data_IF_955651741545
#
_entry.id   IF_955651741545
#
_cell.length_a   1.000
_cell.length_b   1.000
_cell.length_c   1.000
_cell.angle_alpha   90.00
_cell.angle_beta   90.00
_cell.angle_gamma   90.00
#
_symmetry.space_group_name_H-M   'P 1'
#
loop_
_entity.id
_entity.type
_entity.pdbx_description
1 polymer ?
#
# COMPACT_ATOMS: atom_id res chain seq x y z
N UNK A 1 -4.12 -34.39 2.31
CA UNK A 1 -5.28 -33.50 2.90
C UNK A 1 -3.75 -32.74 3.36
N UNK A 2 -2.97 -31.44 2.47
CA UNK A 2 -1.89 -31.04 2.97
C UNK A 2 -2.14 -29.86 3.88
N UNK A 3 -1.55 -29.34 5.14
CA UNK A 3 -1.43 -28.18 5.71
C UNK A 3 -2.78 -27.01 5.54
N UNK A 4 -3.54 -26.40 5.64
CA UNK A 4 -4.28 -25.04 5.63
C UNK A 4 -4.31 -24.31 5.97
N UNK A 5 -2.57 -24.44 7.17
CA UNK A 5 -2.43 -22.77 8.01
C UNK A 5 -1.74 -21.80 6.85
N UNK A 6 -1.19 -22.26 5.67
CA UNK A 6 -0.35 -21.32 5.37
C UNK A 6 -1.70 -20.31 4.00
N UNK A 7 -1.69 -19.25 4.53
CA UNK A 7 -2.39 -17.90 3.77
C UNK A 7 -3.41 -16.87 4.62
N UNK A 8 -3.66 -15.93 4.11
CA UNK A 8 -4.29 -14.97 4.47
C UNK A 8 -5.66 -15.33 4.16
N UNK A 9 -6.58 -15.06 5.46
CA UNK A 9 -7.66 -15.52 5.90
C UNK A 9 -8.74 -14.37 5.57
N UNK A 10 -9.43 -14.11 4.46
CA UNK A 10 -10.42 -13.30 3.90
C UNK A 10 -12.08 -13.46 4.69
N UNK A 11 -12.86 -12.32 4.92
CA UNK A 11 -14.18 -12.52 5.77
C UNK A 11 -15.19 -11.86 4.51
N UNK A 12 -16.12 -12.38 4.02
CA UNK A 12 -16.65 -11.76 2.68
C UNK A 12 -18.48 -12.23 2.68
N UNK A 13 -19.14 -11.41 3.20
CA UNK A 13 -20.54 -11.43 3.97
C UNK A 13 -20.64 -13.19 5.61
N UNK A 14 -21.48 -13.40 4.55
CA UNK A 14 -21.21 -14.75 5.22
C UNK A 14 -20.09 -16.02 4.76
N UNK A 15 -19.43 -15.94 4.14
CA UNK A 15 -18.13 -17.04 3.63
C UNK A 15 -16.90 -16.19 4.32
N UNK A 16 -16.00 -17.65 4.07
CA UNK A 16 -14.56 -17.47 4.56
C UNK A 16 -13.37 -17.65 3.69
N UNK A 17 -12.66 -16.79 3.42
CA UNK A 17 -11.88 -17.46 2.31
C UNK A 17 -10.06 -17.62 3.07
N UNK A 18 -9.62 -18.70 2.20
CA UNK A 18 -8.26 -18.36 2.33
C UNK A 18 -7.41 -18.40 0.99
N UNK A 19 -6.33 -17.88 0.87
CA UNK A 19 -5.53 -17.39 0.02
C UNK A 19 -4.28 -18.12 0.35
N UNK A 20 -3.69 -18.87 -0.71
CA UNK A 20 -2.42 -18.96 -0.26
C UNK A 20 -1.63 -17.56 -0.47
N UNK A 21 -0.36 -17.56 0.63
CA UNK A 21 0.66 -16.37 0.04
C UNK A 21 1.50 -16.46 -0.72
N UNK A 22 2.13 -14.93 -1.41
CA UNK A 22 2.94 -15.28 -2.51
C UNK A 22 4.11 -16.46 -2.03
N UNK A 23 4.90 -17.31 -3.35
CA UNK A 23 5.86 -17.74 -3.28
C UNK A 23 6.93 -17.12 -4.80
N UNK A 24 8.25 -17.21 -4.27
CA UNK A 24 9.23 -17.29 -5.69
C UNK A 24 8.65 -17.54 -6.91
N UNK A 25 8.32 -19.05 -6.95
CA UNK A 25 7.31 -19.19 -7.72
C UNK A 25 6.16 -18.70 -8.30
N UNK A 26 5.58 -18.00 -7.78
CA UNK A 26 4.31 -17.10 -8.06
C UNK A 26 5.02 -15.70 -8.50
N UNK A 27 5.87 -15.55 -8.07
CA UNK A 27 6.68 -14.15 -8.42
C UNK A 27 6.80 -13.96 -9.99
N UNK A 28 8.09 -15.11 -9.71
CA UNK A 28 8.70 -15.86 -11.46
C UNK A 28 7.45 -15.96 -12.25
N UNK A 29 6.18 -16.73 -11.92
CA UNK A 29 5.60 -17.17 -13.24
C UNK A 29 4.76 -15.63 -13.17
N UNK A 30 4.38 -14.81 -12.82
CA UNK A 30 3.76 -13.61 -13.13
C UNK A 30 4.51 -12.89 -13.70
N UNK A 31 6.27 -12.99 -13.54
CA UNK A 31 7.28 -12.22 -14.33
C UNK A 31 7.74 -12.31 -15.86
N UNK A 32 7.37 -14.02 -15.94
CA UNK A 32 7.62 -13.89 -16.84
C UNK A 32 6.54 -13.76 -18.18
N UNK A 33 5.72 -13.63 -17.74
CA UNK A 33 3.90 -13.07 -18.67
C UNK A 33 4.03 -11.54 -18.87
N UNK A 34 4.51 -10.55 -17.57
CA UNK A 34 4.89 -9.49 -17.80
C UNK A 34 6.07 -8.69 -17.68
N UNK A 35 7.08 -9.25 -17.52
CA UNK A 35 8.76 -8.93 -17.08
C UNK A 35 8.67 -7.08 -16.56
N UNK A 36 7.29 -6.96 -15.75
CA UNK A 36 7.77 -5.38 -15.60
C UNK A 36 7.59 -5.44 -14.11
N UNK A 37 9.14 -5.50 -13.02
CA UNK A 37 8.86 -5.73 -11.99
C UNK A 37 8.43 -4.78 -10.96
N UNK A 38 8.09 -3.69 -11.11
CA UNK A 38 6.86 -2.72 -10.45
C UNK A 38 5.47 -3.27 -10.82
N UNK A 39 5.32 -3.39 -11.69
CA UNK A 39 4.40 -4.38 -12.28
C UNK A 39 3.52 -5.56 -11.49
N UNK A 40 4.95 -6.22 -10.87
CA UNK A 40 5.36 -7.39 -10.62
C UNK A 40 4.70 -7.31 -8.95
N UNK A 41 5.31 -6.62 -8.71
CA UNK A 41 5.21 -6.19 -7.04
C UNK A 41 4.14 -5.38 -6.41
N UNK A 42 3.75 -4.40 -7.42
CA UNK A 42 2.49 -3.89 -7.06
C UNK A 42 1.25 -4.71 -7.07
N UNK A 43 1.11 -5.25 -8.03
CA UNK A 43 0.29 -7.05 -7.99
C UNK A 43 0.00 -7.61 -6.93
N UNK A 44 1.46 -8.05 -6.74
CA UNK A 44 1.45 -9.21 -5.20
C UNK A 44 1.48 -8.34 -4.25
N UNK A 45 1.54 -7.14 -4.08
CA UNK A 45 1.44 -6.54 -2.55
C UNK A 45 3.26 -6.49 -1.98
N UNK A 46 3.73 -6.58 -2.56
CA UNK A 46 5.30 -6.46 -2.57
C UNK A 46 6.33 -5.69 -2.66
N UNK A 47 7.19 -5.33 -1.98
CA UNK A 47 8.69 -4.36 -2.71
C UNK A 47 9.02 -4.59 -3.58
N UNK A 48 9.70 -3.66 -4.38
CA UNK A 48 10.71 -3.87 -5.70
C UNK A 48 11.31 -4.68 -5.16
N UNK A 49 12.19 -4.67 -3.95
CA UNK A 49 13.88 -5.54 -3.55
C UNK A 49 12.86 -6.64 -3.28
N UNK A 50 12.06 -7.20 -3.24
CA UNK A 50 11.30 -8.76 -2.58
C UNK A 50 11.08 -9.34 -4.03
N UNK A 51 11.03 -8.29 -5.43
CA UNK A 51 10.95 -9.23 -6.58
C UNK A 51 12.05 -8.98 -7.03
N UNK A 52 13.07 -8.07 -7.32
CA UNK A 52 14.67 -8.50 -7.20
C UNK A 52 15.20 -9.79 -7.19
N UNK A 53 14.93 -9.81 -5.24
CA UNK A 53 15.46 -11.20 -4.95
C UNK A 53 15.35 -12.22 -5.38
N UNK A 54 13.96 -12.31 -5.59
CA UNK A 54 13.29 -13.50 -6.42
C UNK A 54 13.75 -13.82 -7.78
N UNK A 55 13.80 -12.75 -8.29
CA UNK A 55 14.37 -13.02 -9.86
C UNK A 55 16.05 -13.18 -10.05
N UNK A 56 16.85 -12.45 -9.11
CA UNK A 56 18.32 -13.15 -8.87
C UNK A 56 18.95 -14.27 -8.68
N UNK A 57 17.60 -15.19 -8.32
CA UNK A 57 18.48 -16.49 -8.17
C UNK A 57 17.63 -17.30 -9.77
N UNK A 58 17.01 -16.77 -10.47
CA UNK A 58 16.36 -17.28 -11.81
C UNK A 58 17.90 -17.09 -13.34
N UNK A 59 18.37 -18.28 -13.43
CA UNK A 59 19.26 -18.18 -14.01
C UNK A 59 18.96 -17.83 -15.87
N UNK A 60 18.10 -17.63 -16.14
CA UNK A 60 17.29 -17.45 -17.64
C UNK A 60 16.15 -16.26 -17.40
N UNK A 61 16.43 -15.74 -16.29
CA UNK A 61 15.39 -14.59 -16.08
C UNK A 61 15.68 -13.63 -17.57
N UNK A 62 14.27 -13.81 -18.27
CA UNK A 62 13.71 -12.38 -19.01
C UNK A 62 14.14 -10.87 -18.71
N UNK A 63 15.06 -9.88 -19.08
CA UNK A 63 15.26 -8.77 -19.33
C UNK A 63 14.16 -8.21 -18.79
N UNK A 64 13.99 -7.13 -17.69
CA UNK A 64 12.65 -6.00 -17.29
C UNK A 64 12.59 -5.61 -18.55
N UNK A 65 11.32 -5.04 -18.91
CA UNK A 65 10.77 -3.95 -19.70
C UNK A 65 9.58 -3.72 -18.95
N UNK A 66 9.21 -2.42 -18.99
CA UNK A 66 7.72 -1.69 -19.20
C UNK A 66 6.47 -2.25 -19.75
N UNK A 67 5.83 -3.08 -19.30
CA UNK A 67 4.58 -3.60 -20.25
C UNK A 67 3.75 -2.20 -20.72
N UNK A 68 4.12 -2.91 -21.98
CA UNK A 68 3.10 -2.38 -22.90
C UNK A 68 1.54 -2.93 -22.77
N UNK A 69 0.92 -2.23 -23.74
CA UNK A 69 -0.60 -2.38 -23.47
C UNK A 69 -0.74 -3.18 -25.23
N UNK A 70 -1.17 -4.38 -25.67
CA UNK A 70 -0.95 -4.86 -26.45
C UNK A 70 -1.78 -4.44 -27.37
N UNK A 71 -1.69 -4.08 -28.63
CA UNK A 71 -2.66 -3.60 -29.34
C UNK A 71 -3.58 -4.79 -29.91
N UNK A 72 -4.66 -4.59 -28.91
CA UNK A 72 -5.70 -5.43 -29.43
C UNK A 72 -6.64 -5.28 -28.76
N UNK A 73 -8.20 -5.50 -29.26
CA UNK A 73 -9.55 -4.94 -28.35
C UNK A 73 -9.57 -5.66 -27.13
N UNK A 74 -9.81 -5.36 -26.11
CA UNK A 74 -9.90 -5.97 -25.00
C UNK A 74 -9.02 -6.50 -24.05
N UNK A 75 -7.78 -5.87 -24.93
CA UNK A 75 -6.42 -5.99 -24.18
C UNK A 75 -6.06 -4.92 -22.84
N UNK A 76 -5.31 -6.14 -21.39
CA UNK A 76 -4.95 -5.36 -20.22
C UNK A 76 -4.36 -4.56 -20.53
N UNK A 77 -4.66 -3.17 -20.20
CA UNK A 77 -3.91 -2.36 -19.65
C UNK A 77 -2.55 -2.19 -18.82
N UNK A 78 -1.62 -1.79 -18.39
CA UNK A 78 -0.56 -1.76 -17.21
C UNK A 78 -1.66 -1.54 -16.07
N UNK A 79 -2.69 -0.48 -16.29
CA UNK A 79 -3.10 0.53 -14.91
C UNK A 79 -4.30 -0.69 -14.66
N UNK A 80 -4.99 -1.00 -15.71
CA UNK A 80 -5.57 -2.01 -15.01
C UNK A 80 -5.51 -3.91 -14.59
N UNK A 81 -4.32 -4.30 -14.64
CA UNK A 81 -3.17 -5.10 -14.03
C UNK A 81 -2.64 -4.27 -12.73
N UNK A 82 -2.30 -3.49 -12.49
CA UNK A 82 -2.24 -2.89 -11.17
C UNK A 82 -3.50 -3.07 -9.89
N UNK A 83 -4.78 -2.10 -10.77
CA UNK A 83 -5.75 -2.68 -9.75
C UNK A 83 -6.28 -4.28 -9.64
N UNK A 84 -6.08 -4.81 -10.80
CA UNK A 84 -6.34 -6.32 -10.54
C UNK A 84 -5.75 -6.78 -9.52
N UNK A 85 -4.77 -7.01 -9.25
CA UNK A 85 -3.41 -7.55 -8.14
C UNK A 85 -3.40 -6.60 -6.69
N UNK A 86 -3.74 -5.47 -6.78
CA UNK A 86 -4.05 -4.75 -5.02
C UNK A 86 -5.08 -5.45 -4.86
N UNK A 87 -6.13 -5.05 -5.82
CA UNK A 87 -7.61 -5.58 -5.12
C UNK A 87 -7.91 -7.21 -4.59
N UNK A 88 -7.35 -7.99 -5.63
CA UNK A 88 -7.11 -9.48 -5.70
C UNK A 88 -6.02 -9.57 -4.27
N UNK A 89 -5.59 -9.20 -3.75
CA UNK A 89 -4.63 -8.89 -3.08
C UNK A 89 -5.15 -8.84 -1.57
N UNK A 90 -5.82 -7.83 -1.57
CA UNK A 90 -6.92 -7.16 -0.11
C UNK A 90 -8.02 -7.85 -0.10
N UNK A 91 -8.83 -8.84 -1.28
CA UNK A 91 -9.40 -9.61 -0.76
C UNK A 91 -10.58 -9.45 -1.45
N UNK A 92 -10.66 -8.78 -2.88
CA UNK A 92 -11.78 -7.87 -3.52
C UNK A 92 -11.98 -9.03 -4.38
N UNK A 93 -13.53 -9.55 -4.29
CA UNK A 93 -14.35 -10.54 -5.01
C UNK A 93 -14.02 -10.00 -7.07
N UNK A 94 -14.07 -11.06 -7.66
CA UNK A 94 -13.89 -10.89 -9.33
C UNK A 94 -15.19 -10.00 -9.36
N UNK A 95 -16.12 -9.72 -9.05
CA UNK A 95 -17.99 -9.04 -9.11
C UNK A 95 -17.62 -7.50 -8.77
N UNK A 96 -16.36 -7.24 -7.41
CA UNK A 96 -15.64 -6.22 -7.44
C UNK A 96 -14.88 -5.43 -7.86
N UNK A 97 -14.31 -6.17 -8.71
CA UNK A 97 -12.96 -5.56 -9.34
C UNK A 97 -13.58 -5.60 -10.79
N UNK A 98 -14.55 -6.23 -11.53
CA UNK A 98 -14.80 -6.12 -12.71
C UNK A 98 -15.79 -4.88 -12.76
N UNK A 99 -16.54 -4.36 -11.73
CA UNK A 99 -17.27 -3.09 -11.69
C UNK A 99 -16.00 -1.80 -11.59
N UNK A 100 -15.07 -2.16 -11.03
CA UNK A 100 -14.00 -1.06 -10.97
C UNK A 100 -13.20 -0.98 -12.21
N UNK A 101 -13.08 -2.32 -13.20
CA UNK A 101 -12.37 -2.31 -14.28
C UNK A 101 -13.42 -1.94 -15.30
N UNK A 102 -14.95 -1.60 -14.78
CA UNK A 102 -15.30 -2.11 -16.21
C UNK A 102 -15.75 -3.04 -17.36
N UNK A 103 -15.37 -4.27 -16.22
CA UNK A 103 -14.80 -5.44 -17.59
C UNK A 103 -15.87 -6.98 -16.78
N UNK A 104 -16.47 -7.92 -17.47
CA UNK A 104 -17.07 -9.12 -17.25
C UNK A 104 -16.16 -9.64 -15.87
N UNK A 105 -17.08 -10.57 -14.90
CA UNK A 105 -16.72 -11.13 -13.80
C UNK A 105 -15.40 -11.89 -14.30
N UNK A 106 -16.04 -12.79 -15.28
CA UNK A 106 -15.46 -13.77 -16.41
C UNK A 106 -14.36 -13.23 -17.07
N UNK A 107 -13.79 -12.33 -17.18
CA UNK A 107 -12.62 -11.64 -17.87
C UNK A 107 -11.63 -11.41 -16.99
N UNK A 108 -12.43 -10.78 -15.69
CA UNK A 108 -11.38 -10.64 -14.32
C UNK A 108 -10.94 -12.33 -13.81
N UNK A 109 -11.97 -13.27 -13.38
CA UNK A 109 -11.86 -14.55 -12.99
C UNK A 109 -10.31 -15.09 -14.28
N UNK A 110 -10.57 -14.72 -15.12
CA UNK A 110 -9.72 -15.58 -16.66
C UNK A 110 -8.59 -15.13 -16.32
N UNK A 111 -8.29 -13.81 -16.31
CA UNK A 111 -7.19 -12.83 -16.59
C UNK A 111 -5.97 -13.25 -15.08
N UNK A 112 -6.51 -13.11 -14.01
CA UNK A 112 -6.55 -14.01 -12.71
C UNK A 112 -5.76 -14.89 -12.45
N UNK A 113 -5.75 -16.32 -13.73
CA UNK A 113 -5.68 -17.34 -13.52
C UNK A 113 -4.67 -17.60 -14.56
N UNK A 114 -4.47 -16.35 -15.80
CA UNK A 114 -3.70 -16.33 -16.93
C UNK A 114 -2.41 -16.37 -16.14
N UNK A 115 -2.46 -15.11 -14.92
CA UNK A 115 -1.16 -14.46 -14.78
C UNK A 115 -0.86 -15.16 -13.49
N UNK A 116 -1.44 -16.78 -12.66
CA UNK A 116 -1.06 -17.59 -11.64
C UNK A 116 -1.26 -16.56 -10.04
N UNK A 117 -2.06 -15.90 -10.13
CA UNK A 117 -2.32 -14.66 -8.67
C UNK A 117 -3.12 -15.78 -7.63
N UNK A 118 -2.04 -16.10 -6.27
CA UNK A 118 -3.16 -16.96 -5.80
C UNK A 118 -4.59 -16.93 -5.80
N UNK A 119 -5.13 -18.47 -5.84
CA UNK A 119 -6.10 -19.14 -6.17
C UNK A 119 -6.42 -18.68 -4.48
N UNK A 120 -8.02 -18.84 -4.27
CA UNK A 120 -8.78 -18.17 -2.56
C UNK A 120 -9.56 -20.06 -3.14
N UNK A 121 -9.51 -20.49 -1.26
CA UNK A 121 -10.34 -21.76 -1.37
C UNK A 121 -11.51 -20.90 -0.21
N UNK A 122 -12.81 -21.80 -0.62
CA UNK A 122 -13.66 -21.40 0.68
C UNK A 122 -13.10 -22.65 1.90
N UNK A 123 -13.35 -21.77 2.88
CA UNK A 123 -13.42 -22.73 4.31
C UNK A 123 -14.43 -22.50 5.23
N UNK A 124 -14.09 -23.08 6.22
CA UNK A 124 -15.81 -22.87 7.04
C UNK A 124 -15.15 -21.67 8.29
N UNK A 125 -16.05 -21.24 8.75
CA UNK A 125 -16.01 -20.26 10.07
C UNK A 125 -15.11 -20.31 11.28
N UNK A 126 -15.49 -22.01 11.63
CA UNK A 126 -14.14 -22.17 12.50
C UNK A 126 -13.31 -22.82 12.07
N UNK A 127 -12.95 -23.31 10.77
CA UNK A 127 -11.47 -23.13 10.36
C UNK A 127 -10.40 -21.95 10.21
N UNK A 128 -11.24 -21.04 9.75
CA UNK A 128 -11.08 -19.46 9.96
C UNK A 128 -10.56 -19.07 11.22
N UNK A 129 -11.36 -18.97 12.21
CA UNK A 129 -11.20 -18.36 13.00
C UNK A 129 -9.71 -19.53 14.14
N UNK A 130 -9.81 -20.64 13.71
CA UNK A 130 -8.80 -21.39 14.14
C UNK A 130 -7.16 -21.19 13.20
N UNK A 131 -7.33 -20.81 12.06
CA UNK A 131 -5.96 -19.65 11.52
C UNK A 131 -5.68 -18.83 11.76
N UNK A 132 -6.67 -18.03 11.96
CA UNK A 132 -6.28 -16.43 12.66
C UNK A 132 -5.85 -16.67 14.17
N UNK A 133 -6.35 -17.07 15.11
CA UNK A 133 -6.17 -17.81 16.02
C UNK A 133 -4.60 -18.11 16.31
N UNK A 134 -3.95 -19.22 15.46
CA UNK A 134 -3.11 -20.14 15.34
C UNK A 134 -1.68 -19.05 14.90
N UNK A 135 -1.92 -18.15 13.84
CA UNK A 135 -1.40 -17.08 13.59
C UNK A 135 -1.14 -16.18 14.71
N UNK A 136 -2.18 -15.66 15.21
CA UNK A 136 -1.81 -14.71 16.53
C UNK A 136 -0.92 -14.91 17.27
N UNK A 137 -1.32 -16.26 17.53
CA UNK A 137 -0.16 -16.77 18.39
C UNK A 137 1.40 -17.09 18.35
N UNK A 138 1.51 -17.36 16.70
CA UNK A 138 2.84 -17.25 16.25
C UNK A 138 3.67 -15.58 16.28
N UNK A 139 2.99 -14.74 16.51
CA UNK A 139 3.25 -13.46 16.44
C UNK A 139 4.66 -13.61 17.43
N UNK A 140 5.74 -13.04 17.12
CA UNK A 140 7.28 -12.87 17.87
C UNK A 140 6.66 -11.85 18.81
N UNK A 141 7.21 -12.70 20.25
CA UNK A 141 6.85 -11.80 21.60
C UNK A 141 8.20 -10.67 21.71
N UNK A 142 9.14 -10.64 20.62
CA UNK A 142 9.96 -9.91 21.10
C UNK A 142 9.30 -8.91 20.25
N UNK A 143 9.58 -7.27 20.50
CA UNK A 143 8.98 -6.06 19.64
C UNK A 143 10.60 -5.26 19.05
N UNK A 144 11.34 -6.23 19.21
CA UNK A 144 12.43 -5.61 18.17
C UNK A 144 12.42 -6.48 16.43
N UNK A 145 11.30 -7.16 17.01
CA UNK A 145 11.14 -8.31 15.50
C UNK A 145 10.29 -6.87 14.77
N UNK A 146 10.84 -6.76 13.26
CA UNK A 146 9.64 -6.47 12.34
C UNK A 146 8.33 -7.21 12.06
N UNK A 147 7.42 -6.85 12.24
CA UNK A 147 6.41 -7.65 11.89
C UNK A 147 5.83 -7.22 10.46
N UNK A 148 5.48 -8.29 9.55
CA UNK A 148 4.71 -7.94 8.56
C UNK A 148 2.92 -7.48 8.80
N UNK A 149 2.51 -6.84 7.78
CA UNK A 149 1.62 -5.97 7.93
C UNK A 149 0.30 -6.70 8.84
N UNK A 150 0.12 -8.10 7.91
CA UNK A 150 -0.88 -9.08 8.48
C UNK A 150 -0.82 -9.30 9.75
N UNK A 151 0.57 -9.74 10.23
CA UNK A 151 0.68 -9.78 11.49
C UNK A 151 0.18 -8.83 12.71
N UNK A 152 0.61 -7.55 12.33
CA UNK A 152 0.61 -6.16 12.90
C UNK A 152 -0.89 -5.99 12.80
N UNK A 153 -1.44 -6.39 11.88
CA UNK A 153 -3.27 -6.17 11.77
C UNK A 153 -3.81 -7.05 12.84
N UNK A 154 -3.62 -8.31 13.35
CA UNK A 154 -3.92 -8.73 14.15
C UNK A 154 -4.02 -8.62 15.56
N UNK A 155 -2.99 -7.33 15.34
CA UNK A 155 -2.95 -7.12 17.20
C UNK A 155 -3.81 -5.90 17.28
N UNK A 156 -4.11 -5.46 18.67
CA UNK A 156 -4.97 -3.94 19.27
C UNK A 156 -4.36 -3.32 18.76
N UNK A 157 -4.54 -1.54 19.07
CA UNK A 157 -3.82 -0.48 18.89
C UNK A 157 -2.80 -1.07 20.12
N UNK A 158 -2.85 -1.13 21.37
CA UNK A 158 -2.23 -0.88 22.33
C UNK A 158 -1.41 -2.22 22.40
N UNK A 159 -1.42 -3.93 21.79
CA UNK A 159 -0.45 -4.56 22.19
C UNK A 159 0.59 -4.25 20.43
N UNK A 160 -0.06 -3.10 19.51
CA UNK A 160 0.80 -2.82 18.41
C UNK A 160 2.21 -1.94 19.44
N UNK A 161 1.71 -1.43 20.70
CA UNK A 161 2.76 -0.36 20.80
C UNK A 161 4.24 -0.48 21.10
N UNK A 162 5.34 -0.01 20.65
CA UNK A 162 6.65 0.09 20.56
C UNK A 162 6.93 -0.67 19.81
N UNK A 163 6.50 -1.77 18.77
CA UNK A 163 6.62 -2.59 17.73
C UNK A 163 6.70 -1.29 16.06
N UNK A 164 7.06 -2.28 15.70
CA UNK A 164 7.46 -2.01 13.82
C UNK A 164 7.02 -3.28 13.40
N UNK A 165 6.62 -2.63 12.08
CA UNK A 165 5.79 -3.30 11.01
C UNK A 165 5.92 -2.29 9.66
N UNK A 166 6.11 -3.78 8.45
CA UNK A 166 6.10 -3.03 6.92
C UNK A 166 4.34 -2.38 6.34
N UNK A 167 4.32 -1.13 6.14
CA UNK A 167 3.33 -0.87 5.28
C UNK A 167 2.64 -1.71 4.37
N UNK A 168 1.56 -1.78 4.16
CA UNK A 168 1.20 -2.68 2.78
C UNK A 168 1.00 -2.31 1.76
N UNK A 169 0.88 -2.53 0.80
CA UNK A 169 0.82 -2.30 -0.50
C UNK A 169 1.80 -1.13 -1.03
N UNK A 170 3.37 -0.78 0.04
CA UNK A 170 4.27 -0.22 -0.03
C UNK A 170 5.66 -0.95 -1.27
N UNK A 171 6.12 -0.01 -2.24
CA UNK A 171 7.25 -0.70 -3.33
C UNK A 171 8.53 -0.60 -2.59
N UNK A 172 8.73 0.55 -1.26
CA UNK A 172 10.34 0.89 -0.53
C UNK A 172 10.36 -0.40 0.74
N UNK A 173 9.67 -1.55 0.75
CA UNK A 173 9.94 -2.09 2.36
C UNK A 173 9.52 -1.29 3.36
N UNK A 174 8.32 -0.25 3.32
CA UNK A 174 8.33 1.16 4.41
C UNK A 174 8.02 0.56 5.89
N UNK A 175 8.45 0.78 6.55
CA UNK A 175 8.48 0.32 8.02
C UNK A 175 7.66 1.17 8.82
N UNK A 176 6.99 1.13 9.65
CA UNK A 176 6.63 2.12 10.55
C UNK A 176 6.06 1.63 12.29
N UNK A 177 6.71 2.27 12.79
CA UNK A 177 7.02 1.48 14.15
C UNK A 177 5.77 2.65 15.36
N UNK A 178 5.09 1.88 15.97
CA UNK A 178 3.92 2.97 17.24
C UNK A 178 4.80 2.98 18.28
N UNK A 179 4.27 3.95 18.83
CA UNK A 179 4.72 4.69 20.20
C UNK A 179 4.56 3.79 21.04
N UNK A 180 5.39 3.83 22.20
CA UNK A 180 5.57 3.09 23.54
C UNK A 180 4.16 3.50 24.45
N UNK A 181 4.14 4.68 24.59
CA UNK A 181 3.39 5.45 25.49
C UNK A 181 2.16 5.98 25.25
N UNK A 182 1.99 5.72 23.86
CA UNK A 182 0.17 6.09 22.96
C UNK A 182 -0.36 5.56 21.60
N UNK A 183 -1.15 5.86 21.10
CA UNK A 183 -1.73 5.21 19.73
C UNK A 183 -1.02 6.24 18.55
N UNK A 184 0.04 6.44 18.85
CA UNK A 184 1.14 7.31 17.25
C UNK A 184 1.95 6.61 17.06
N UNK A 185 1.89 6.79 15.70
CA UNK A 185 3.30 6.64 15.77
C UNK A 185 4.24 7.35 14.85
N UNK A 186 5.42 6.94 15.09
CA UNK A 186 6.98 7.64 15.02
C UNK A 186 7.10 7.97 13.01
N UNK A 187 6.59 8.88 12.57
CA UNK A 187 7.00 9.45 11.61
C UNK A 187 8.35 9.74 11.08
N UNK A 188 8.77 9.10 10.13
CA UNK A 188 9.64 9.42 9.28
C UNK A 188 9.82 10.10 7.96
N UNK A 189 10.70 10.37 7.30
CA UNK A 189 10.61 10.53 5.84
C UNK A 189 10.03 9.91 4.83
N UNK A 190 10.43 8.92 5.02
CA UNK A 190 9.66 7.79 3.70
C UNK A 190 8.63 7.46 4.07
N UNK A 191 7.93 7.47 5.27
CA UNK A 191 6.88 7.15 5.58
C UNK A 191 5.66 8.70 5.21
N UNK A 192 6.40 9.73 5.68
CA UNK A 192 5.73 10.81 5.38
C UNK A 192 5.61 11.05 3.66
N UNK A 193 7.19 10.71 2.43
CA UNK A 193 6.85 10.68 1.29
C UNK A 193 5.74 9.81 0.57
N UNK A 194 6.21 8.51 1.34
CA UNK A 194 4.72 7.43 0.67
C UNK A 194 3.06 8.38 1.08
N UNK A 195 2.68 8.94 1.76
CA UNK A 195 1.85 9.38 2.19
C UNK A 195 1.26 10.33 1.32
N UNK A 196 2.24 11.17 0.58
CA UNK A 196 2.63 12.39 -0.20
C UNK A 196 1.72 11.52 -1.49
N UNK A 197 2.43 10.51 -1.76
CA UNK A 197 2.24 10.04 -2.62
C UNK A 197 0.61 9.57 -2.79
N UNK A 198 0.54 8.66 -2.15
CA UNK A 198 -0.84 7.94 -1.71
C UNK A 198 -1.95 8.83 -2.27
N UNK A 199 -1.46 10.88 -1.54
CA UNK A 199 -2.44 11.55 -1.54
C UNK A 199 -2.99 11.99 -2.83
N UNK A 200 -1.45 12.07 -3.54
CA UNK A 200 -1.49 12.42 -5.11
C UNK A 200 -1.99 11.77 -6.16
N UNK A 201 -1.46 10.25 -5.73
CA UNK A 201 -2.57 8.89 -6.48
C UNK A 201 -4.02 8.83 -6.18
N UNK A 202 -4.70 10.06 -5.51
CA UNK A 202 -5.94 10.07 -5.18
C UNK A 202 -6.90 8.79 -4.44
N UNK A 203 -5.85 8.23 -3.70
CA UNK A 203 -6.31 7.19 -2.83
C UNK A 203 -6.99 7.40 -1.73
N UNK A 204 -8.05 6.63 -1.79
CA UNK A 204 -9.07 7.17 -0.41
C UNK A 204 -8.33 7.18 1.15
N UNK A 205 -8.54 7.87 1.80
CA UNK A 205 -8.25 8.32 3.69
C UNK A 205 -8.22 6.86 4.28
N UNK A 206 -9.52 6.22 4.31
CA UNK A 206 -9.75 4.87 4.67
C UNK A 206 -9.00 3.89 4.61
N UNK A 207 -8.25 4.06 2.92
CA UNK A 207 -7.17 2.95 2.46
C UNK A 207 -6.12 3.19 2.92
N UNK A 208 -5.68 4.15 2.87
CA UNK A 208 -3.93 4.52 2.93
C UNK A 208 -4.30 4.73 4.58
N UNK A 209 -4.86 4.85 5.85
CA UNK A 209 -5.05 4.10 6.94
C UNK A 209 -4.90 2.92 6.88
N UNK A 210 -5.73 2.14 6.70
CA UNK A 210 -6.12 0.76 6.86
C UNK A 210 -4.33 0.34 6.57
N UNK A 211 -3.98 0.83 5.15
CA UNK A 211 -2.46 0.47 4.89
C UNK A 211 -1.17 0.44 5.57
N UNK A 212 -1.58 1.72 6.18
CA UNK A 212 -0.63 2.19 7.40
C UNK A 212 -0.63 1.69 8.52
N UNK A 213 -1.84 0.81 8.81
CA UNK A 213 -2.79 0.62 10.47
C UNK A 213 -2.66 1.50 11.58
N UNK A 214 -3.12 2.60 11.32
CA UNK A 214 -3.57 3.76 11.91
C UNK A 214 -4.86 4.66 11.35
N UNK A 215 -5.60 5.97 12.37
CA UNK A 215 -6.16 6.44 12.39
C UNK A 215 -6.45 6.98 11.11
N UNK A 216 -7.90 6.89 10.71
CA UNK A 216 -7.88 8.29 9.95
C UNK A 216 -7.52 9.68 10.24
N UNK A 217 -7.71 9.77 11.62
CA UNK A 217 -7.34 11.37 12.08
C UNK A 217 -6.00 11.29 12.68
N UNK A 218 -5.26 10.49 12.43
CA UNK A 218 -3.61 10.49 12.44
C UNK A 218 -3.05 10.50 11.14
N UNK A 219 -3.71 10.21 10.06
CA UNK A 219 -3.31 10.53 8.73
C UNK A 219 -4.27 11.53 8.48
N UNK A 220 -4.77 12.38 8.76
CA UNK A 220 -5.48 13.64 8.58
C UNK A 220 -4.45 14.51 9.13
N UNK A 221 -3.94 14.74 10.49
CA UNK A 221 -3.05 15.16 11.31
C UNK A 221 -1.54 15.38 10.39
N UNK A 222 -1.17 13.97 9.86
CA UNK A 222 -0.08 13.92 9.45
C UNK A 222 0.01 14.76 7.83
N UNK A 223 -1.14 14.70 7.17
CA UNK A 223 -1.56 15.55 6.00
C UNK A 223 -1.35 16.56 6.03
N UNK A 224 -2.04 17.13 7.45
CA UNK A 224 -1.84 18.61 7.86
C UNK A 224 -0.22 19.09 7.52
N UNK A 225 0.40 18.33 8.85
CA UNK A 225 1.69 18.43 8.93
C UNK A 225 3.02 18.67 7.86
N UNK A 226 2.46 17.85 6.99
CA UNK A 226 2.88 17.79 5.38
C UNK A 226 2.66 18.78 4.15
N UNK A 227 1.34 19.81 4.86
CA UNK A 227 0.54 20.54 4.40
C UNK A 227 0.39 19.64 2.97
N UNK A 228 -0.43 18.50 2.76
CA UNK A 228 -0.39 18.55 1.36
C UNK A 228 -1.57 19.03 1.08
N UNK A 229 -1.74 19.79 -0.58
CA UNK A 229 -2.59 20.63 -0.73
C UNK A 229 -4.04 20.12 -0.80
N UNK A 230 -5.57 20.65 -1.16
CA UNK A 230 -6.56 19.92 -1.05
C UNK A 230 -6.60 18.74 -2.30
N UNK A 231 -7.46 17.68 -1.96
CA UNK A 231 -7.83 16.77 -3.50
C UNK A 231 -8.77 17.28 -4.02
N UNK A 232 -8.49 17.62 -5.53
CA UNK A 232 -9.93 17.65 -6.14
C UNK A 232 -9.96 16.58 -7.45
N UNK A 233 -10.21 15.96 -6.84
CA UNK A 233 -10.46 14.19 -7.80
C UNK A 233 -11.23 13.03 -7.12
N UNK A 234 -11.58 12.45 -7.79
CA UNK A 234 -12.59 10.87 -7.41
C UNK A 234 -11.40 9.98 -6.67
N UNK A 235 -11.81 9.56 -5.04
CA UNK A 235 -10.91 9.21 -4.67
C UNK A 235 -10.79 7.46 -4.64
N UNK A 236 -9.60 7.07 -5.12
CA UNK A 236 -10.01 5.22 -5.43
C UNK A 236 -9.61 4.50 -4.19
N UNK A 237 -9.78 3.03 -4.34
CA UNK A 237 -9.44 2.20 -3.68
C UNK A 237 -8.13 1.49 -3.64
N UNK A 238 -7.22 2.10 -4.44
CA UNK A 238 -6.08 1.23 -4.80
C UNK A 238 -4.86 2.24 -4.88
N UNK A 239 -4.05 1.87 -5.17
CA UNK A 239 -2.75 3.06 -5.22
C UNK A 239 -1.50 3.01 -6.32
N UNK A 240 -1.45 3.71 -6.84
CA UNK A 240 -0.63 3.47 -8.16
C UNK A 240 0.40 4.51 -8.31
N UNK A 241 1.74 4.37 -8.01
CA UNK A 241 3.07 5.19 -7.76
C UNK A 241 2.73 6.12 -9.26
N UNK A 242 2.76 5.90 -10.28
CA UNK A 242 3.07 6.38 -11.48
C UNK A 242 1.93 7.31 -11.18
N UNK A 243 0.70 7.61 -10.93
CA UNK A 243 -0.41 8.44 -11.11
C UNK A 243 0.41 9.89 -9.66
N UNK A 244 0.20 9.72 -8.84
CA UNK A 244 1.19 10.57 -8.05
C UNK A 244 2.04 11.43 -8.65
N UNK A 245 3.29 10.51 -9.28
CA UNK A 245 4.30 11.15 -10.43
C UNK A 245 3.73 11.83 -11.24
N UNK A 246 2.63 11.41 -11.74
CA UNK A 246 2.35 12.64 -12.96
C UNK A 246 1.62 13.46 -12.91
N UNK A 247 1.11 13.47 -11.21
CA UNK A 247 -0.06 14.71 -10.86
C UNK A 247 0.76 15.76 -10.44
N UNK A 248 2.29 14.96 -9.46
CA UNK A 248 3.04 16.13 -8.96
C UNK A 248 3.72 16.86 -9.93
N UNK A 249 3.94 16.00 -11.07
CA UNK A 249 4.94 16.75 -12.29
C UNK A 249 4.09 17.65 -12.68
N UNK A 250 3.02 17.55 -13.11
CA UNK A 250 1.69 17.99 -13.93
C UNK A 250 1.38 19.69 -13.41
N UNK A 251 1.39 19.69 -11.77
CA UNK A 251 1.16 20.30 -11.36
C UNK A 251 2.38 21.10 -10.69
N UNK A 252 3.33 21.10 -10.60
CA UNK A 252 4.71 21.43 -10.50
C UNK A 252 4.91 21.29 -8.96
N UNK A 253 3.99 20.30 -8.22
CA UNK A 253 4.91 20.28 -7.03
C UNK A 253 5.88 19.77 -6.67
N UNK A 254 6.27 20.32 -5.48
CA UNK A 254 7.36 19.81 -4.72
C UNK A 254 7.07 19.85 -3.20
N UNK A 255 8.36 19.16 -2.67
CA UNK A 255 8.66 18.52 -1.01
C UNK A 255 9.58 19.61 -0.93
N UNK A 256 9.51 20.82 0.19
CA UNK A 256 10.31 21.69 0.24
C UNK A 256 10.48 21.60 1.73
N UNK A 257 12.06 22.24 2.40
CA UNK A 257 12.26 22.42 3.40
C UNK A 257 12.27 23.88 4.10
N UNK A 258 11.23 23.77 5.15
CA UNK A 258 11.28 25.47 5.59
C UNK A 258 12.32 26.30 6.20
N UNK A 259 12.52 27.28 4.85
CA UNK A 259 13.87 28.33 5.35
C UNK A 259 13.68 28.21 6.76
N UNK A 260 13.15 28.44 7.60
CA UNK A 260 12.91 29.55 8.97
C UNK A 260 13.33 27.51 10.11
N UNK A 261 12.67 26.63 9.79
CA UNK A 261 12.66 25.61 10.67
C UNK A 261 13.78 24.35 9.89
N UNK A 262 14.64 24.15 10.38
CA UNK A 262 15.46 22.72 10.06
C UNK A 262 14.50 21.49 10.40
N UNK A 263 13.89 20.56 9.59
CA UNK A 263 13.66 19.18 9.67
C UNK A 263 11.92 19.29 9.72
N UNK A 264 11.82 20.28 8.89
CA UNK A 264 10.03 21.36 8.75
C UNK A 264 9.89 21.11 7.13
N UNK A 265 9.41 19.96 7.03
CA UNK A 265 9.14 19.77 5.25
C UNK A 265 7.46 20.32 5.11
N UNK A 266 7.23 20.66 3.51
CA UNK A 266 5.87 20.77 3.50
C UNK A 266 6.16 20.73 1.94
N UNK A 267 4.95 20.51 1.47
CA UNK A 267 4.62 20.63 -0.13
C UNK A 267 4.13 21.73 -0.66
N UNK A 268 4.50 22.15 -1.94
CA UNK A 268 4.36 23.37 -2.14
C UNK A 268 4.54 23.34 -3.56
N UNK A 269 4.23 24.44 -4.52
CA UNK A 269 3.91 24.48 -6.12
C UNK A 269 5.96 25.24 -6.25
N UNK A 270 6.51 24.61 -7.11
CA UNK A 270 8.16 25.15 -7.59
C UNK A 270 7.86 26.60 -7.51
N UNK A 271 7.19 26.81 -8.98
CA UNK A 271 7.03 27.98 -8.88
C UNK A 271 5.66 28.82 -7.84
N UNK A 272 6.33 30.23 -7.62
CA UNK A 272 4.99 31.32 -7.04
C UNK A 272 4.15 30.63 -5.54
N UNK A 273 5.26 29.30 -5.14
CA UNK A 273 5.17 28.65 -3.57
C UNK A 273 5.99 28.89 -2.25
N UNK A 274 5.06 29.15 -1.54
CA UNK A 274 5.80 29.49 -0.27
C UNK A 274 7.08 28.58 0.21
N UNK A 275 7.88 29.12 0.67
CA UNK A 275 9.48 29.25 1.34
C UNK A 275 9.67 28.96 2.72
N UNK A 276 8.60 29.50 3.30
CA UNK A 276 8.00 29.15 5.01
C UNK A 276 6.72 28.60 5.08
N UNK A 277 7.33 27.51 6.04
CA UNK A 277 5.85 26.40 6.24
C UNK A 277 5.03 27.31 6.60
N UNK A 278 2.89 26.98 6.49
CA UNK A 278 2.08 27.70 7.64
C UNK A 278 2.37 27.80 8.58
N UNK A 279 2.78 26.23 9.04
CA UNK A 279 3.34 25.94 10.70
C UNK A 279 3.73 26.82 11.25
N UNK A 280 5.00 26.96 10.76
CA UNK A 280 6.16 27.78 10.97
C UNK A 280 5.48 29.73 11.69
N UNK A 281 4.87 29.49 10.58
CA UNK A 281 4.27 31.42 10.22
C UNK A 281 3.40 31.02 11.56
N UNK A 282 2.04 30.30 12.11
CA UNK A 282 1.30 30.26 12.63
C UNK A 282 2.25 30.10 14.33
N UNK A 283 3.14 29.42 14.56
CA UNK A 283 4.33 28.93 15.88
C UNK A 283 4.63 30.42 16.38
N UNK A 284 4.97 31.42 15.26
CA UNK A 284 5.88 32.97 15.25
C UNK A 284 3.93 34.18 15.79
N UNK A 285 3.60 33.31 15.25
CA UNK A 285 2.28 34.26 15.22
C UNK A 285 1.53 34.16 16.75
N UNK A 286 1.88 32.77 16.97
CA UNK A 286 1.33 32.67 18.33
C UNK A 286 2.79 33.06 19.56
N UNK A 287 3.62 33.25 19.20
CA UNK A 287 4.65 33.46 20.40
C UNK A 287 4.45 35.42 20.54
N UNK A 288 3.91 36.23 19.28
CA UNK A 288 4.29 37.66 19.26
C UNK A 288 2.95 37.83 19.33
N UNK A 289 1.50 37.37 20.00
CA UNK A 289 0.30 37.65 20.20
C UNK A 289 -0.26 38.25 18.88
N UNK A 290 0.20 37.89 17.51
CA UNK A 290 -0.54 38.40 16.45
C UNK A 290 -1.61 37.40 16.37
N UNK A 291 -2.59 37.57 16.26
CA UNK A 291 -3.58 36.89 15.78
C UNK A 291 -4.18 36.60 14.24
N UNK A 292 -3.79 35.56 14.11
CA UNK A 292 -4.16 34.85 12.80
C UNK A 292 -5.36 35.43 11.98
#
# INVERSE_FOLDING_TARGET
MRNASFGQVFRRGAFVWLQAYTTNDTIRSIYAILCDITLVATMLSLAIQDVEEALAEWEDCPPPVTYETPDRRGAWSRNELFILGQRWMSGDSASEISRLLNRSSGSVSSKRRHLGLPARIRISKVQGAKIQAEKRDAIPADPRVVLTWEEASLLTPEERRGRTWYVRHSLNRLKLTAHKGGYKVRWHEAANIEIAYRHFAFQSPAEIARDFLISESALKSQSSWEQLPPRRGEKTPWFISAKAEHYITEHDYIRRECLCKAGCFFWTTRKGGDRVSRRYRRSVAAIHGIAA
#
